data_IF_117257439624
#
_entry.id   IF_117257439624
#
_cell.length_a   1.000
_cell.length_b   1.000
_cell.length_c   1.000
_cell.angle_alpha   90.00
_cell.angle_beta   90.00
_cell.angle_gamma   90.00
#
_symmetry.space_group_name_H-M   'P 1'
#
loop_
_entity.id
_entity.type
_entity.pdbx_description
1 polymer ?
#
# COMPACT_ATOMS: atom_id res chain seq x y z
N UNK A 1 2.50 43.78 22.61
CA UNK A 1 3.65 43.84 21.84
C UNK A 1 3.47 43.86 20.30
N UNK A 2 3.89 44.87 19.88
CA UNK A 2 4.27 45.18 18.36
C UNK A 2 5.04 43.62 17.29
N UNK A 3 3.85 43.02 16.59
CA UNK A 3 4.65 41.94 15.59
C UNK A 3 5.35 42.98 14.66
N UNK A 4 6.82 43.39 15.10
CA UNK A 4 7.83 43.68 13.87
C UNK A 4 7.35 42.62 13.02
N UNK A 5 6.91 43.40 11.50
CA UNK A 5 6.50 43.02 10.23
C UNK A 5 8.11 42.83 9.32
N UNK A 6 8.54 41.23 10.03
CA UNK A 6 9.71 41.11 9.25
C UNK A 6 9.80 40.92 7.87
N UNK A 7 10.91 42.03 7.10
CA UNK A 7 10.87 41.67 5.75
C UNK A 7 11.29 40.79 5.28
N UNK A 8 10.85 40.42 4.03
CA UNK A 8 9.95 38.76 3.48
C UNK A 8 11.71 38.57 3.52
N UNK A 9 12.34 37.04 3.54
CA UNK A 9 13.56 36.96 3.77
C UNK A 9 14.05 37.42 2.41
N UNK A 10 15.52 37.55 2.31
CA UNK A 10 16.24 37.85 0.86
C UNK A 10 16.63 36.44 0.28
N UNK A 11 16.47 36.81 -1.14
CA UNK A 11 17.27 35.37 -1.63
C UNK A 11 18.95 35.08 -1.84
N UNK A 12 19.13 34.20 -1.14
CA UNK A 12 20.93 34.61 -1.05
C UNK A 12 21.57 34.57 -2.15
N UNK A 13 22.22 35.28 -2.36
CA UNK A 13 23.24 34.93 -3.69
C UNK A 13 24.37 33.94 -4.09
N UNK A 14 24.32 33.73 -5.15
CA UNK A 14 25.37 32.70 -5.29
C UNK A 14 26.74 32.65 -4.85
N UNK A 15 27.63 33.52 -4.61
CA UNK A 15 28.73 33.68 -4.03
C UNK A 15 28.77 33.43 -2.36
N UNK A 16 27.58 33.89 -2.09
CA UNK A 16 27.36 33.48 -0.66
C UNK A 16 26.82 32.02 -0.28
N UNK A 17 25.84 31.36 -1.53
CA UNK A 17 25.49 30.05 -1.59
C UNK A 17 26.41 29.29 -1.35
N UNK A 18 27.48 29.04 -2.69
CA UNK A 18 28.69 28.33 -2.52
C UNK A 18 29.35 28.31 -1.37
N UNK A 19 29.57 29.13 -0.31
CA UNK A 19 30.22 29.04 0.49
C UNK A 19 29.46 29.11 1.65
N UNK A 20 28.33 28.74 1.44
CA UNK A 20 27.60 28.03 2.80
C UNK A 20 27.33 26.77 2.91
N UNK A 21 27.17 26.40 1.31
CA UNK A 21 26.77 24.77 1.13
C UNK A 21 28.56 24.32 1.90
N UNK A 22 29.68 24.86 1.17
CA UNK A 22 30.60 23.92 1.64
C UNK A 22 31.17 24.05 3.27
N UNK A 23 30.97 25.47 3.45
CA UNK A 23 30.59 25.43 5.45
C UNK A 23 29.53 23.80 6.04
N UNK A 24 28.19 24.21 5.33
CA UNK A 24 27.57 23.29 5.99
C UNK A 24 28.12 21.80 5.50
N UNK A 25 28.24 21.83 4.61
CA UNK A 25 29.00 20.38 4.43
C UNK A 25 30.14 20.10 4.95
N UNK A 26 31.23 20.70 5.64
CA UNK A 26 32.26 20.23 6.27
C UNK A 26 31.81 20.16 7.51
N UNK A 27 30.49 20.76 8.31
CA UNK A 27 30.12 20.03 9.44
C UNK A 27 29.14 18.88 9.56
N UNK A 28 29.31 18.16 8.41
CA UNK A 28 28.53 16.76 8.34
C UNK A 28 29.72 15.40 8.92
N UNK A 29 29.25 14.46 9.05
CA UNK A 29 30.34 13.14 9.26
C UNK A 29 30.77 13.33 7.93
N UNK A 30 30.65 13.55 6.37
CA UNK A 30 31.32 13.32 5.75
C UNK A 30 32.13 14.05 4.67
N UNK A 31 32.26 15.09 5.80
CA UNK A 31 33.56 16.04 5.60
C UNK A 31 34.98 15.55 4.80
N UNK A 32 35.34 13.97 5.36
CA UNK A 32 36.03 13.32 5.05
C UNK A 32 36.54 13.05 3.84
N UNK A 33 34.89 12.19 3.00
CA UNK A 33 34.74 11.96 1.65
C UNK A 33 35.18 12.42 0.51
N UNK A 34 34.27 14.11 1.10
CA UNK A 34 34.21 15.39 -0.04
C UNK A 34 33.07 14.86 -0.84
N UNK A 35 32.35 13.84 -0.86
CA UNK A 35 30.72 13.84 -1.35
C UNK A 35 30.00 12.90 -0.74
N UNK A 36 28.71 13.43 -0.91
CA UNK A 36 27.56 12.76 -0.34
C UNK A 36 26.82 12.28 -1.43
N UNK A 37 25.98 11.31 -1.15
CA UNK A 37 24.90 10.97 -2.00
C UNK A 37 23.34 11.85 -1.97
N UNK A 38 22.88 12.61 -2.99
CA UNK A 38 21.99 12.83 -3.55
C UNK A 38 20.62 12.99 -2.30
N UNK A 39 20.34 11.69 -1.49
CA UNK A 39 19.37 11.43 -0.57
C UNK A 39 20.16 12.36 0.69
N UNK A 40 21.04 12.06 1.54
CA UNK A 40 21.50 13.04 2.21
C UNK A 40 21.99 14.71 1.98
N UNK A 41 22.36 14.82 0.63
CA UNK A 41 22.20 16.57 -0.17
C UNK A 41 20.45 17.30 0.14
N UNK A 42 19.55 15.96 -0.33
CA UNK A 42 18.19 16.09 -0.27
C UNK A 42 18.19 16.89 1.38
N UNK A 43 18.00 15.91 2.22
CA UNK A 43 17.75 15.99 3.37
C UNK A 43 18.31 17.82 4.32
N UNK A 44 19.84 17.04 3.71
CA UNK A 44 20.59 18.83 4.06
C UNK A 44 19.45 20.02 3.82
N UNK A 45 19.36 20.06 2.41
CA UNK A 45 18.21 21.18 1.44
C UNK A 45 17.41 21.37 2.82
N UNK A 46 16.75 20.55 3.07
CA UNK A 46 15.37 20.99 4.28
C UNK A 46 15.74 21.17 5.41
N UNK A 47 16.68 20.88 6.18
CA UNK A 47 17.49 21.65 6.59
C UNK A 47 18.28 23.06 7.05
N UNK A 48 19.15 23.42 5.89
CA UNK A 48 19.64 24.70 5.35
C UNK A 48 18.29 25.49 4.99
N UNK A 49 17.43 25.31 3.93
CA UNK A 49 16.35 26.45 4.20
C UNK A 49 15.26 26.87 4.69
N UNK A 50 15.60 26.24 6.46
CA UNK A 50 14.95 26.93 7.25
C UNK A 50 15.33 27.89 8.65
N UNK A 51 16.87 28.40 8.21
CA UNK A 51 17.65 28.89 8.73
C UNK A 51 17.63 30.60 8.51
N UNK A 52 17.66 31.42 9.40
CA UNK A 52 17.06 32.33 9.32
C UNK A 52 17.21 33.88 8.37
N UNK A 53 16.28 34.38 7.76
CA UNK A 53 15.90 35.76 6.98
C UNK A 53 16.63 35.74 5.87
N UNK A 54 17.24 34.80 5.38
CA UNK A 54 17.29 34.04 3.82
C UNK A 54 16.77 32.80 3.05
N UNK A 55 16.54 32.63 2.33
CA UNK A 55 15.80 31.68 1.68
C UNK A 55 16.87 31.08 0.44
N UNK A 56 17.57 29.82 0.29
CA UNK A 56 18.23 29.23 -0.96
C UNK A 56 17.17 28.64 -1.83
N UNK A 57 16.04 28.09 -1.73
CA UNK A 57 15.80 27.81 -3.10
C UNK A 57 13.88 28.04 -2.59
N UNK A 58 13.44 29.04 -4.10
CA UNK A 58 11.89 28.96 -3.37
C UNK A 58 11.16 27.73 -3.27
N UNK A 59 9.83 27.80 -2.86
CA UNK A 59 9.12 26.12 -3.41
C UNK A 59 9.19 25.52 -4.08
N UNK A 60 9.01 26.55 -5.47
CA UNK A 60 8.20 26.00 -6.70
C UNK A 60 10.08 25.34 -7.15
N UNK A 61 11.17 26.34 -6.63
CA UNK A 61 12.48 25.73 -7.04
C UNK A 61 12.75 24.12 -5.92
N UNK A 62 12.25 23.96 -5.08
CA UNK A 62 12.24 22.28 -4.20
C UNK A 62 11.64 21.91 -5.10
N UNK A 63 10.26 22.17 -5.39
CA UNK A 63 9.30 20.74 -5.88
C UNK A 63 9.92 19.99 -7.54
N UNK A 64 10.71 21.43 -7.92
CA UNK A 64 11.52 20.82 -9.58
C UNK A 64 12.86 20.29 -9.32
N UNK A 65 13.44 20.38 -7.81
CA UNK A 65 14.64 19.91 -7.58
C UNK A 65 14.33 18.71 -6.80
N UNK A 66 12.88 18.52 -6.35
CA UNK A 66 13.03 16.92 -5.79
C UNK A 66 12.64 15.73 -6.37
N UNK A 67 12.17 15.42 -7.54
CA UNK A 67 12.39 14.31 -8.68
C UNK A 67 13.61 13.97 -8.79
N UNK A 68 14.83 14.69 -9.09
CA UNK A 68 15.78 14.57 -9.48
C UNK A 68 16.74 13.84 -8.23
N UNK A 69 16.24 14.38 -7.59
CA UNK A 69 16.92 13.77 -6.02
C UNK A 69 16.40 12.06 -5.75
N UNK A 70 14.93 12.22 -5.94
CA UNK A 70 14.63 11.41 -5.36
C UNK A 70 14.57 9.77 -6.46
N UNK A 71 15.06 10.55 -7.67
CA UNK A 71 15.09 9.67 -8.36
C UNK A 71 16.57 8.74 -8.64
N UNK A 72 17.65 9.16 -8.10
CA UNK A 72 19.21 9.05 -8.22
C UNK A 72 19.43 9.57 -6.68
N UNK A 73 19.23 8.75 -5.62
CA UNK A 73 19.51 8.77 -4.31
C UNK A 73 20.95 8.59 -4.09
N UNK A 74 21.72 7.34 -5.06
CA UNK A 74 22.78 6.87 -4.31
C UNK A 74 23.88 7.89 -5.09
N UNK A 75 23.43 8.72 -5.71
CA UNK A 75 24.09 9.58 -7.12
C UNK A 75 25.10 10.61 -5.72
N UNK A 76 26.52 10.26 -5.61
CA UNK A 76 27.62 10.97 -4.97
C UNK A 76 27.75 12.02 -5.66
N UNK A 77 27.82 13.41 -4.74
CA UNK A 77 28.20 14.65 -5.62
C UNK A 77 28.84 15.67 -4.86
N UNK A 78 29.35 16.36 -4.98
CA UNK A 78 30.63 17.10 -4.17
C UNK A 78 29.81 18.49 -4.09
N UNK A 79 30.07 19.07 -2.78
CA UNK A 79 29.35 20.37 -3.11
C UNK A 79 29.23 21.51 -3.47
N UNK A 80 30.65 21.28 -4.76
CA UNK A 80 30.06 22.16 -6.15
C UNK A 80 29.08 21.66 -6.70
N UNK A 81 29.13 20.27 -7.21
CA UNK A 81 28.34 19.91 -7.91
C UNK A 81 26.68 19.87 -7.53
N UNK A 82 26.55 19.92 -6.15
CA UNK A 82 25.60 20.24 -5.84
C UNK A 82 24.87 21.39 -5.53
N UNK A 83 26.06 22.73 -5.87
CA UNK A 83 25.65 23.91 -6.48
C UNK A 83 25.48 24.75 -7.37
N UNK A 84 25.72 23.77 -8.61
CA UNK A 84 25.59 23.44 -9.70
C UNK A 84 24.27 23.20 -10.30
N UNK A 85 23.91 22.52 -9.60
CA UNK A 85 22.28 21.47 -9.33
C UNK A 85 21.03 22.64 -8.98
N UNK A 86 22.01 23.51 -7.97
CA UNK A 86 20.88 24.36 -7.16
C UNK A 86 20.99 25.54 -8.63
N UNK A 87 21.68 26.17 -9.05
CA UNK A 87 22.09 27.18 -9.75
C UNK A 87 21.19 26.75 -11.27
N UNK A 88 21.21 25.79 -11.75
CA UNK A 88 20.47 25.56 -12.92
C UNK A 88 19.01 25.29 -12.76
N UNK A 89 18.62 25.09 -11.22
CA UNK A 89 16.86 25.08 -10.94
C UNK A 89 16.72 26.87 -10.39
N UNK A 90 17.63 26.99 -9.96
CA UNK A 90 17.40 29.04 -9.77
C UNK A 90 17.45 30.00 -11.38
N UNK A 91 17.75 29.55 -12.09
CA UNK A 91 18.03 30.44 -13.23
C UNK A 91 17.30 29.56 -14.17
N UNK A 92 15.78 28.74 -14.38
CA UNK A 92 15.02 28.10 -15.25
C UNK A 92 14.22 29.17 -15.94
N UNK A 93 13.94 30.47 -15.24
CA UNK A 93 12.39 31.35 -15.65
C UNK A 93 13.29 32.61 -15.98
N UNK A 94 14.62 33.18 -15.87
CA UNK A 94 14.70 34.31 -15.51
C UNK A 94 16.12 35.45 -16.62
N UNK A 95 16.46 34.09 -17.21
CA UNK A 95 17.16 34.98 -18.57
C UNK A 95 17.53 33.96 -19.63
N UNK A 96 16.27 33.54 -20.45
CA UNK A 96 16.26 32.31 -21.43
C UNK A 96 15.86 33.51 -22.62
N UNK A 97 16.55 34.23 -23.01
CA UNK A 97 16.35 34.85 -24.46
C UNK A 97 16.35 33.62 -25.30
N UNK A 98 14.94 33.28 -25.93
CA UNK A 98 14.47 32.03 -26.28
C UNK A 98 15.47 31.79 -27.54
N UNK A 99 16.42 30.55 -26.64
CA UNK A 99 17.17 29.79 -27.57
C UNK A 99 16.54 28.30 -27.65
N UNK A 100 15.49 28.08 -28.28
CA UNK A 100 14.45 27.28 -28.49
C UNK A 100 15.72 26.19 -28.74
N UNK A 101 16.32 25.92 -27.54
CA UNK A 101 16.94 24.10 -27.82
C UNK A 101 15.95 23.10 -27.29
N UNK A 102 14.91 23.14 -29.07
CA UNK A 102 14.45 21.23 -29.06
C UNK A 102 15.35 20.47 -29.18
N UNK A 103 15.17 19.66 -28.34
CA UNK A 103 16.23 18.27 -29.01
C UNK A 103 15.82 17.61 -30.10
N UNK A 104 16.35 17.99 -31.21
CA UNK A 104 16.31 18.01 -32.37
C UNK A 104 17.27 16.71 -32.76
N UNK A 105 16.74 15.26 -32.34
CA UNK A 105 16.55 14.22 -32.89
C UNK A 105 15.27 13.62 -33.70
N UNK A 106 14.76 14.38 -34.61
CA UNK A 106 13.59 13.85 -35.17
C UNK A 106 13.54 14.25 -36.60
N UNK A 107 14.25 13.80 -37.46
CA UNK A 107 14.19 14.19 -39.03
C UNK A 107 12.60 13.64 -39.47
N UNK A 108 11.82 14.60 -39.14
CA UNK A 108 10.53 14.51 -39.73
C UNK A 108 10.93 14.13 -41.07
N UNK A 109 10.45 13.15 -42.13
CA UNK A 109 10.16 12.71 -43.29
C UNK A 109 9.19 14.42 -43.68
N UNK A 110 9.93 15.19 -44.87
CA UNK A 110 9.25 16.26 -45.77
C UNK A 110 10.04 16.22 -47.14
N UNK A 111 10.42 14.93 -47.66
CA UNK A 111 10.00 15.09 -49.36
C UNK A 111 9.40 13.77 -49.77
N UNK A 112 8.72 13.87 -50.24
CA UNK A 112 7.55 13.06 -50.96
C UNK A 112 8.07 13.25 -52.53
N UNK A 113 8.52 12.43 -53.06
CA UNK A 113 8.73 11.93 -54.43
C UNK A 113 9.27 13.23 -55.49
N UNK A 114 10.20 12.90 -56.03
CA UNK A 114 10.53 12.64 -57.18
C UNK A 114 11.77 11.34 -57.33
N UNK A 115 10.89 10.16 -57.72
CA UNK A 115 11.43 9.10 -58.69
C UNK A 115 12.56 9.73 -59.68
N UNK A 116 13.84 9.60 -59.84
CA UNK A 116 14.78 9.74 -60.73
C UNK A 116 15.55 8.42 -61.56
N UNK A 117 13.92 8.19 -62.89
CA UNK A 117 14.47 7.07 -63.57
C UNK A 117 16.15 6.89 -63.42
N UNK A 118 16.46 5.70 -63.65
CA UNK A 118 17.56 5.33 -64.48
C UNK A 118 17.21 5.49 -65.59
N UNK A 119 18.13 6.07 -66.30
CA UNK A 119 17.94 6.38 -67.69
C UNK A 119 19.28 5.66 -68.00
N UNK A 120 18.66 4.05 -68.37
CA UNK A 120 19.81 3.40 -69.35
C UNK A 120 19.74 4.38 -70.65
N UNK A 121 20.91 4.53 -71.26
CA UNK A 121 20.94 5.32 -72.04
C UNK A 121 22.49 4.94 -72.93
N UNK A 122 22.58 3.96 -73.18
CA UNK A 122 23.45 3.56 -74.25
C UNK A 122 23.84 4.69 -75.25
N UNK A 123 24.96 5.41 -74.86
CA UNK A 123 25.54 6.41 -76.09
C UNK A 123 25.99 6.12 -77.68
N UNK A 124 24.87 5.75 -78.29
CA UNK A 124 25.21 5.76 -79.39
C UNK A 124 24.93 6.32 -80.34
N UNK A 125 26.52 6.49 -81.29
CA UNK A 125 26.88 7.31 -82.69
C UNK A 125 26.79 8.91 -82.05
N UNK A 126 28.41 9.29 -82.20
CA UNK A 126 29.07 10.38 -82.39
C UNK A 126 28.92 10.48 -83.80
N UNK A 127 28.54 11.61 -84.60
CA UNK A 127 28.62 11.81 -85.86
C UNK A 127 29.86 12.03 -85.73
N UNK A 128 30.43 12.26 -86.82
CA UNK A 128 32.01 12.53 -87.58
C UNK A 128 31.72 14.08 -88.04
N UNK A 129 32.73 14.79 -87.88
CA UNK A 129 32.47 16.12 -87.81
C UNK A 129 33.08 16.22 -89.86
N UNK A 130 31.89 16.37 -90.46
CA UNK A 130 31.91 15.93 -91.72
C UNK A 130 32.66 17.63 -92.28
N UNK A 131 33.70 17.17 -92.59
CA UNK A 131 34.37 18.17 -93.49
C UNK A 131 33.33 18.12 -94.92
N UNK A 132 33.39 19.82 -94.74
CA UNK A 132 33.08 20.08 -96.33
C UNK A 132 32.24 21.53 -96.14
N UNK A 133 33.46 22.35 -97.19
CA UNK A 133 33.49 23.48 -97.75
C UNK A 133 33.06 24.91 -96.84
N UNK A 134 34.18 25.49 -96.87
CA UNK A 134 34.53 26.97 -97.38
C UNK A 134 35.74 26.70 -98.26
N UNK A 135 35.47 26.51 -99.86
CA UNK A 135 37.19 26.81 -100.54
C UNK A 135 37.24 28.17 -100.42
N UNK A 136 38.17 28.47 -100.20
CA UNK A 136 39.35 30.05 -101.07
C UNK A 136 40.39 29.51 -101.52
N UNK A 137 40.42 29.59 -102.62
CA UNK A 137 41.50 29.16 -103.84
C UNK A 137 42.46 31.09 -103.21
N UNK A 138 43.74 30.29 -102.77
CA UNK A 138 44.83 31.21 -103.27
C UNK A 138 46.21 30.85 -103.77
N UNK A 139 46.16 29.92 -104.93
CA UNK A 139 47.33 29.61 -105.16
C UNK A 139 48.62 30.78 -105.49
N UNK A 140 49.05 30.66 -104.13
CA UNK A 140 50.63 31.41 -104.17
C UNK A 140 51.83 30.82 -103.82
N UNK A 141 52.94 30.41 -104.63
CA UNK A 141 53.72 30.48 -104.09
C UNK A 141 54.32 31.31 -104.23
N UNK A 142 55.78 31.81 -104.21
CA UNK A 142 57.03 30.74 -103.26
C UNK A 142 57.67 32.57 -102.12
N UNK A 143 58.53 32.37 -101.92
CA UNK A 143 59.67 31.66 -101.36
C UNK A 143 60.21 31.77 -100.05
N UNK A 144 61.38 30.57 -99.84
CA UNK A 144 61.91 30.87 -98.18
C UNK A 144 61.19 30.53 -96.70
N UNK A 145 61.39 29.55 -96.73
CA UNK A 145 61.62 28.52 -94.99
C UNK A 145 61.76 29.67 -94.41
N UNK A 146 61.57 30.16 -93.44
CA UNK A 146 61.76 31.33 -92.29
C UNK A 146 62.30 30.19 -91.36
N UNK A 147 63.10 30.01 -91.15
CA UNK A 147 63.39 29.45 -90.03
C UNK A 147 62.65 29.52 -88.47
N UNK A 148 61.92 30.61 -88.57
CA UNK A 148 61.12 31.04 -87.17
C UNK A 148 59.68 29.91 -87.52
N UNK A 149 59.50 29.66 -88.79
CA UNK A 149 57.93 28.81 -88.69
C UNK A 149 58.43 27.49 -88.43
N UNK A 150 58.92 27.19 -88.49
CA UNK A 150 60.31 25.43 -88.20
C UNK A 150 60.30 25.58 -86.92
N UNK A 151 60.82 26.77 -86.32
CA UNK A 151 61.00 26.59 -84.95
C UNK A 151 59.71 27.04 -83.84
N UNK A 152 58.76 27.48 -84.79
CA UNK A 152 57.58 27.24 -84.12
C UNK A 152 57.04 26.24 -84.08
N UNK A 153 57.46 25.49 -84.93
CA UNK A 153 56.41 24.55 -85.07
C UNK A 153 57.11 23.37 -84.04
N UNK A 154 58.36 22.68 -84.08
CA UNK A 154 59.27 22.35 -83.22
C UNK A 154 58.74 22.55 -81.46
N UNK A 155 58.81 24.39 -81.13
CA UNK A 155 58.30 24.82 -80.09
C UNK A 155 56.85 23.81 -79.73
N UNK A 156 55.31 24.16 -80.43
CA UNK A 156 54.50 23.12 -80.46
C UNK A 156 54.50 21.99 -80.21
N UNK A 157 55.72 21.41 -80.76
CA UNK A 157 55.78 19.70 -80.57
C UNK A 157 56.00 19.88 -79.28
N UNK A 158 57.16 20.30 -78.35
CA UNK A 158 57.85 20.09 -77.48
C UNK A 158 56.88 20.75 -76.44
N UNK A 159 55.62 21.57 -76.30
CA UNK A 159 54.71 22.10 -75.86
C UNK A 159 54.09 20.82 -75.77
N UNK A 160 53.33 20.28 -77.24
CA UNK A 160 52.69 18.86 -77.01
C UNK A 160 52.98 18.27 -76.08
N UNK A 161 54.07 17.68 -75.77
CA UNK A 161 55.00 16.57 -75.52
C UNK A 161 55.11 16.83 -73.39
N UNK A 162 55.30 18.06 -73.01
CA UNK A 162 55.15 18.82 -72.20
C UNK A 162 53.82 18.10 -71.31
N UNK A 163 52.75 18.67 -71.98
CA UNK A 163 51.52 18.53 -71.82
C UNK A 163 50.59 17.23 -71.56
N UNK A 164 51.49 16.51 -72.28
CA UNK A 164 51.09 14.71 -72.33
C UNK A 164 51.94 14.38 -70.94
N UNK A 165 52.79 14.68 -70.93
CA UNK A 165 53.30 14.24 -69.32
C UNK A 165 52.75 14.90 -68.14
N UNK A 166 52.16 16.24 -68.45
CA UNK A 166 51.40 16.81 -67.47
C UNK A 166 50.26 16.01 -66.94
N UNK A 167 50.02 15.80 -68.24
CA UNK A 167 48.11 14.99 -68.43
C UNK A 167 48.24 13.51 -67.67
N UNK A 168 49.38 12.89 -67.71
CA UNK A 168 49.75 11.83 -67.26
C UNK A 168 50.29 11.71 -65.72
N UNK A 169 51.11 12.53 -65.33
CA UNK A 169 51.36 13.09 -64.40
C UNK A 169 49.74 13.42 -63.24
N UNK A 170 49.45 14.24 -64.00
CA UNK A 170 47.72 14.51 -63.34
C UNK A 170 46.69 12.86 -63.10
N UNK A 171 47.02 12.19 -63.96
CA UNK A 171 45.80 10.91 -64.63
C UNK A 171 46.51 10.03 -62.89
N UNK A 172 47.65 10.34 -62.73
CA UNK A 172 48.39 9.13 -61.50
C UNK A 172 48.12 9.74 -60.54
N UNK A 173 48.25 11.08 -60.29
CA UNK A 173 47.69 11.55 -59.13
C UNK A 173 46.24 11.00 -58.50
N UNK A 174 45.34 11.65 -59.68
CA UNK A 174 44.19 11.40 -59.65
C UNK A 174 43.61 9.63 -59.03
N UNK A 175 44.78 8.91 -60.41
CA UNK A 175 43.76 7.51 -59.42
C UNK A 175 44.92 7.26 -57.86
N UNK A 176 45.64 7.75 -57.50
CA UNK A 176 46.30 8.00 -56.58
C UNK A 176 45.66 8.22 -55.34
N UNK A 177 44.28 9.40 -55.53
CA UNK A 177 43.82 9.92 -54.54
C UNK A 177 42.97 8.91 -54.48
N UNK A 178 41.97 8.41 -55.58
CA UNK A 178 40.79 7.87 -55.85
C UNK A 178 40.81 6.14 -55.02
N UNK A 179 42.29 5.84 -54.95
CA UNK A 179 42.31 4.64 -54.07
C UNK A 179 42.72 4.97 -52.73
N UNK A 180 43.12 6.13 -52.29
CA UNK A 180 43.01 6.82 -50.83
C UNK A 180 41.78 6.90 -50.48
N UNK A 181 40.68 7.44 -51.89
CA UNK A 181 39.47 7.58 -50.85
C UNK A 181 39.09 6.73 -50.50
N UNK A 182 39.10 5.40 -51.33
CA UNK A 182 38.31 4.30 -51.71
C UNK A 182 38.88 3.67 -49.80
N UNK A 183 40.20 3.57 -49.76
CA UNK A 183 40.18 2.80 -48.71
C UNK A 183 39.61 3.90 -47.33
N UNK A 184 39.21 5.08 -47.33
CA UNK A 184 38.93 5.73 -46.79
C UNK A 184 37.54 5.39 -46.59
N UNK A 185 36.65 4.91 -47.28
CA UNK A 185 34.97 4.79 -47.33
C UNK A 185 35.11 3.15 -46.73
N UNK A 186 35.73 2.62 -47.01
CA UNK A 186 35.75 1.15 -46.62
C UNK A 186 36.12 1.27 -45.16
N UNK A 187 37.20 1.95 -44.60
CA UNK A 187 37.46 1.82 -43.32
C UNK A 187 35.98 2.64 -42.71
N UNK A 188 35.42 3.36 -43.18
CA UNK A 188 34.15 4.50 -42.44
C UNK A 188 33.13 3.12 -42.52
N UNK A 189 33.16 2.71 -43.57
CA UNK A 189 32.08 2.20 -43.66
C UNK A 189 32.23 0.58 -42.37
N UNK A 190 33.24 0.29 -42.53
CA UNK A 190 33.52 -0.75 -41.38
C UNK A 190 32.97 -0.31 -39.83
N UNK A 191 33.56 1.20 -39.58
CA UNK A 191 33.45 2.02 -38.45
C UNK A 191 31.62 2.29 -37.99
N UNK A 192 31.35 2.17 -39.16
CA UNK A 192 29.60 2.30 -39.32
C UNK A 192 29.18 1.23 -39.06
N UNK A 193 29.50 0.24 -39.02
CA UNK A 193 29.12 -1.55 -39.37
C UNK A 193 29.58 -1.52 -37.85
N UNK A 194 30.79 -1.53 -37.02
CA UNK A 194 30.61 -1.62 -35.88
C UNK A 194 29.60 -0.79 -34.86
N UNK A 195 29.98 0.37 -35.41
CA UNK A 195 28.84 1.41 -34.53
C UNK A 195 27.38 0.78 -34.62
N UNK A 196 26.96 0.26 -35.62
CA UNK A 196 25.19 -0.08 -35.23
C UNK A 196 25.14 -1.34 -34.53
N UNK A 197 26.41 -2.06 -34.37
CA UNK A 197 26.55 -3.42 -33.91
C UNK A 197 26.20 -2.98 -32.44
N UNK A 198 27.17 -2.24 -31.89
CA UNK A 198 27.48 -1.32 -30.60
C UNK A 198 26.28 -0.89 -30.00
N UNK A 199 25.13 0.06 -31.16
CA UNK A 199 24.14 0.33 -30.92
C UNK A 199 22.81 -0.59 -30.64
N UNK A 200 22.89 -1.74 -31.57
CA UNK A 200 21.62 -2.56 -30.85
C UNK A 200 22.24 -3.58 -29.97
N UNK A 201 23.24 -3.69 -29.44
CA UNK A 201 23.82 -4.72 -27.93
C UNK A 201 23.41 -3.65 -27.05
N UNK A 202 23.78 -1.83 -27.39
CA UNK A 202 23.36 -1.07 -25.95
C UNK A 202 21.62 -0.86 -25.94
N UNK A 203 20.71 -1.07 -26.70
CA UNK A 203 19.16 -1.29 -26.92
C UNK A 203 18.61 -2.82 -26.38
N UNK A 204 19.76 -3.40 -26.54
CA UNK A 204 19.24 -5.26 -26.35
C UNK A 204 19.52 -5.57 -24.76
N UNK A 205 20.73 -4.39 -23.77
CA UNK A 205 20.71 -4.03 -22.94
C UNK A 205 19.77 -3.42 -21.52
N UNK A 206 19.67 -2.27 -22.14
CA UNK A 206 18.85 -1.18 -21.55
C UNK A 206 17.04 -2.12 -21.62
N UNK A 207 16.51 -2.99 -22.84
CA UNK A 207 15.45 -3.56 -22.64
C UNK A 207 15.88 -4.37 -21.57
N UNK A 208 16.61 -5.56 -21.90
CA UNK A 208 17.05 -6.62 -20.81
C UNK A 208 16.78 -5.66 -19.23
N UNK A 209 17.45 -4.59 -18.93
CA UNK A 209 17.55 -3.96 -17.55
C UNK A 209 15.98 -3.35 -17.33
N UNK A 210 15.47 -2.63 -18.20
CA UNK A 210 14.08 -1.88 -18.12
C UNK A 210 13.28 -3.54 -18.09
N UNK A 211 13.10 -4.55 -18.44
CA UNK A 211 12.79 -5.82 -18.16
C UNK A 211 12.58 -6.14 -16.83
N UNK A 212 13.92 -6.34 -16.10
CA UNK A 212 14.47 -6.93 -14.69
C UNK A 212 14.01 -6.10 -13.82
N UNK A 213 13.93 -4.45 -14.10
CA UNK A 213 13.51 -3.22 -12.63
C UNK A 213 12.02 -3.44 -12.96
N UNK A 214 11.50 -4.04 -14.16
CA UNK A 214 9.87 -4.38 -14.01
C UNK A 214 9.26 -5.40 -13.24
N UNK A 215 10.30 -6.19 -13.59
CA UNK A 215 9.82 -7.85 -12.63
C UNK A 215 10.11 -7.58 -11.10
N UNK A 216 11.26 -6.51 -10.38
CA UNK A 216 11.75 -6.34 -9.23
C UNK A 216 10.46 -5.82 -8.50
N UNK A 217 9.67 -4.90 -9.15
CA UNK A 217 9.00 -3.51 -9.26
C UNK A 217 7.56 -4.53 -8.46
N UNK A 218 6.91 -5.29 -9.73
CA UNK A 218 6.11 -6.14 -9.74
C UNK A 218 6.26 -7.41 -8.47
N UNK A 219 7.56 -7.71 -8.29
CA UNK A 219 7.82 -8.79 -6.83
C UNK A 219 7.72 -7.87 -5.76
N UNK A 220 8.05 -6.07 -5.62
CA UNK A 220 7.71 -5.71 -4.35
C UNK A 220 5.97 -5.05 -4.02
N UNK A 221 5.30 -4.89 -5.24
CA UNK A 221 4.28 -4.92 -5.06
C UNK A 221 3.12 -5.76 -4.51
N UNK A 222 3.85 -7.22 -5.20
CA UNK A 222 3.43 -8.57 -4.04
C UNK A 222 3.42 -8.76 -3.13
N UNK A 223 4.83 -8.38 -2.21
CA UNK A 223 5.59 -8.50 -1.16
C UNK A 223 4.63 -7.07 0.04
N UNK A 224 4.61 -6.72 -0.72
CA UNK A 224 3.63 -5.06 0.08
C UNK A 224 2.37 -5.84 -0.17
N UNK A 225 1.63 -6.27 -0.65
CA UNK A 225 0.53 -6.41 -0.66
C UNK A 225 0.53 -7.71 0.78
N UNK A 226 1.18 -8.70 0.31
CA UNK A 226 1.73 -9.66 1.41
C UNK A 226 1.24 -9.42 2.90
N UNK A 227 2.38 -8.32 2.95
CA UNK A 227 2.62 -7.77 4.41
C UNK A 227 1.65 -7.46 5.02
N UNK A 228 0.69 -6.53 4.01
CA UNK A 228 -1.07 -5.87 4.54
C UNK A 228 -1.60 -6.68 4.83
N UNK A 229 -2.09 -8.22 3.80
CA UNK A 229 -2.70 -9.42 4.71
C UNK A 229 -2.22 -9.82 5.99
N UNK A 230 -0.76 -9.81 6.04
CA UNK A 230 -0.41 -10.23 7.44
C UNK A 230 -0.63 -9.03 8.70
N UNK A 231 -0.56 -8.47 7.93
CA UNK A 231 -0.70 -7.34 9.63
C UNK A 231 -2.19 -7.09 9.79
N UNK A 232 -3.37 -7.38 8.87
CA UNK A 232 -4.81 -7.42 9.11
C UNK A 232 -5.16 -8.77 10.32
N UNK A 233 -4.43 -9.70 9.57
CA UNK A 233 -4.38 -10.99 10.28
C UNK A 233 -3.71 -10.49 11.81
N UNK A 234 -2.55 -10.15 11.94
CA UNK A 234 -2.25 -9.99 13.44
C UNK A 234 -3.26 -9.25 14.02
N UNK A 235 -3.51 -7.79 13.51
CA UNK A 235 -4.62 -6.98 14.15
C UNK A 235 -5.80 -7.69 14.70
N UNK A 236 -6.40 -8.98 13.86
CA UNK A 236 -7.28 -9.56 14.16
C UNK A 236 -7.11 -10.43 15.22
N UNK A 237 -5.87 -11.16 14.75
CA UNK A 237 -5.74 -12.17 16.43
C UNK A 237 -5.42 -11.55 17.48
N UNK A 238 -4.86 -10.29 17.71
CA UNK A 238 -4.36 -9.87 18.55
C UNK A 238 -5.54 -9.03 19.62
N UNK A 239 -6.44 -8.79 18.34
CA UNK A 239 -7.88 -7.85 19.04
C UNK A 239 -8.70 -9.08 20.03
N UNK A 240 -8.60 -10.67 19.30
CA UNK A 240 -9.10 -11.54 19.54
C UNK A 240 -8.05 -12.35 21.33
N UNK A 241 -6.74 -12.33 21.06
CA UNK A 241 -6.41 -12.32 22.54
C UNK A 241 -6.95 -11.42 23.76
N UNK A 242 -6.60 -9.78 23.22
CA UNK A 242 -7.53 -9.19 24.12
C UNK A 242 -8.84 -9.19 25.09
N UNK A 243 -9.70 -9.67 23.90
CA UNK A 243 -11.08 -10.21 24.46
C UNK A 243 -10.45 -11.63 25.48
N UNK A 244 -9.73 -12.67 25.17
CA UNK A 244 -9.56 -13.73 25.66
C UNK A 244 -8.62 -13.19 26.84
N UNK A 245 -8.05 -13.02 27.26
CA UNK A 245 -7.51 -12.14 28.57
C UNK A 245 -8.73 -11.39 29.10
N UNK A 246 -9.18 -10.39 29.06
CA UNK A 246 -10.74 -10.41 29.58
C UNK A 246 -11.50 -11.07 30.11
N UNK A 247 -11.87 -12.29 29.42
CA UNK A 247 -12.55 -13.47 29.72
C UNK A 247 -11.83 -13.99 31.17
N UNK A 248 -10.50 -14.55 31.00
CA UNK A 248 -9.77 -15.34 31.51
C UNK A 248 -9.74 -14.13 33.39
N UNK A 249 -9.45 -12.77 32.61
CA UNK A 249 -9.61 -11.99 34.30
C UNK A 249 -10.55 -12.16 35.10
N UNK A 250 -11.93 -12.21 34.25
CA UNK A 250 -13.65 -12.38 34.78
C UNK A 250 -13.59 -13.34 35.36
N UNK A 251 -12.90 -14.26 35.27
CA UNK A 251 -13.10 -15.72 35.48
C UNK A 251 -12.19 -16.04 36.97
N UNK A 252 -11.01 -15.46 36.89
CA UNK A 252 -9.90 -15.30 37.87
C UNK A 252 -10.76 -14.82 38.65
N UNK A 253 -11.63 -13.63 38.76
CA UNK A 253 -12.53 -12.90 39.84
C UNK A 253 -13.32 -13.75 40.48
N UNK A 254 -14.35 -14.18 39.57
CA UNK A 254 -15.42 -15.45 40.01
C UNK A 254 -14.80 -16.11 40.60
N UNK A 255 -13.86 -16.83 40.21
CA UNK A 255 -12.79 -18.19 41.33
C UNK A 255 -12.93 -17.47 42.48
N UNK A 256 -12.29 -16.43 42.53
CA UNK A 256 -11.62 -15.87 44.19
C UNK A 256 -12.94 -15.54 44.67
N UNK A 257 -14.00 -14.90 44.41
CA UNK A 257 -15.13 -15.15 44.68
C UNK A 257 -15.94 -15.91 45.40
N UNK A 258 -15.70 -16.94 44.25
CA UNK A 258 -16.38 -18.40 44.82
C UNK A 258 -15.67 -18.77 46.37
N UNK A 259 -14.39 -18.73 45.99
CA UNK A 259 -13.30 -19.36 47.11
C UNK A 259 -13.55 -18.65 48.41
N UNK A 260 -13.75 -17.27 48.31
CA UNK A 260 -14.34 -16.43 50.15
C UNK A 260 -15.66 -16.98 50.19
N UNK A 261 -16.66 -17.44 49.76
CA UNK A 261 -17.80 -17.88 49.56
C UNK A 261 -17.93 -19.37 50.17
N UNK A 262 -16.92 -19.99 49.63
CA UNK A 262 -16.34 -21.37 50.38
C UNK A 262 -16.36 -21.60 51.47
N UNK A 263 -14.84 -20.19 52.05
CA UNK A 263 -14.61 -20.63 53.43
C UNK A 263 -15.93 -19.57 54.26
N UNK A 264 -16.49 -18.87 53.80
CA UNK A 264 -17.29 -18.82 54.80
C UNK A 264 -18.60 -19.50 54.72
N UNK A 265 -18.57 -20.28 54.08
CA UNK A 265 -19.73 -21.93 54.29
C UNK A 265 -19.18 -22.43 55.30
N UNK A 266 -17.94 -22.95 55.07
CA UNK A 266 -16.64 -23.81 56.03
C UNK A 266 -16.87 -23.18 57.67
N UNK A 267 -16.64 -22.13 57.64
CA UNK A 267 -16.84 -21.22 59.05
C UNK A 267 -18.40 -21.85 59.57
N UNK A 268 -19.18 -21.13 59.01
CA UNK A 268 -20.72 -21.39 59.50
C UNK A 268 -20.77 -22.79 59.79
N UNK A 269 -20.10 -23.66 59.11
CA UNK A 269 -20.64 -25.31 59.12
C UNK A 269 -19.63 -25.72 60.48
N UNK A 270 -18.77 -25.33 60.58
CA UNK A 270 -18.09 -25.44 61.82
C UNK A 270 -18.77 -25.14 62.95
N UNK A 271 -19.32 -23.59 63.14
CA UNK A 271 -20.27 -23.05 63.86
C UNK A 271 -21.15 -23.95 64.22
N UNK A 272 -21.96 -24.43 63.11
CA UNK A 272 -23.60 -25.33 63.49
C UNK A 272 -23.15 -26.50 64.37
N UNK A 273 -21.94 -27.08 63.43
CA UNK A 273 -21.79 -28.35 64.47
C UNK A 273 -21.16 -28.43 65.77
N UNK A 274 -20.41 -27.20 66.35
CA UNK A 274 -19.98 -26.85 67.43
C UNK A 274 -22.17 -26.48 68.22
N UNK A 275 -22.50 -25.51 67.92
CA UNK A 275 -23.68 -25.70 68.39
C UNK A 275 -24.74 -27.25 68.20
N UNK A 276 -24.83 -28.13 67.50
CA UNK A 276 -25.42 -29.08 67.49
C UNK A 276 -24.40 -30.15 68.63
N UNK A 277 -23.05 -29.93 68.90
CA UNK A 277 -22.40 -30.54 69.99
C UNK A 277 -23.03 -30.32 71.27
N UNK A 278 -23.25 -29.23 71.25
CA UNK A 278 -23.69 -28.30 72.98
C UNK A 278 -25.19 -28.83 73.31
N UNK A 279 -26.06 -28.90 72.02
CA UNK A 279 -27.48 -29.50 71.76
C UNK A 279 -27.65 -31.04 72.28
N UNK A 280 -26.48 -31.71 71.33
CA UNK A 280 -26.70 -33.29 72.03
C UNK A 280 -25.77 -33.40 73.44
N UNK A 281 -25.41 -32.65 74.05
CA UNK A 281 -24.61 -32.86 74.86
C UNK A 281 -25.80 -32.61 76.37
N UNK A 282 -26.10 -31.43 76.01
CA UNK A 282 -27.99 -31.38 76.85
C UNK A 282 -28.59 -31.81 76.47
N UNK A 283 -29.24 -32.51 75.53
CA UNK A 283 -29.93 -33.73 75.60
C UNK A 283 -29.55 -35.12 76.21
N UNK A 284 -28.64 -35.30 76.22
CA UNK A 284 -27.74 -36.46 76.64
C UNK A 284 -27.88 -36.52 78.57
N UNK A 285 -27.54 -34.76 78.91
CA UNK A 285 -27.99 -34.89 80.47
C UNK A 285 -29.63 -34.68 80.29
N UNK A 286 -30.43 -34.27 79.51
CA UNK A 286 -31.86 -34.50 79.73
C UNK A 286 -32.35 -35.98 80.29
N UNK A 287 -31.95 -37.14 79.79
CA UNK A 287 -31.74 -38.05 79.53
C UNK A 287 -31.12 -38.56 81.25
N UNK A 288 -30.09 -38.27 81.28
CA UNK A 288 -29.95 -38.68 82.14
C UNK A 288 -30.74 -38.07 83.76
N UNK A 289 -31.47 -37.28 83.95
CA UNK A 289 -32.59 -36.02 84.80
C UNK A 289 -33.81 -37.31 85.05
N UNK A 290 -34.04 -37.05 82.88
CA UNK A 290 -35.06 -38.48 83.12
C UNK A 290 -35.62 -39.38 83.78
N UNK A 291 -34.11 -40.24 83.18
CA UNK A 291 -34.42 -41.86 83.92
C UNK A 291 -33.52 -41.89 85.22
N UNK A 292 -33.17 -40.64 85.89
CA UNK A 292 -33.55 -40.64 87.49
C UNK A 292 -34.38 -40.33 88.05
N UNK A 293 -35.49 -39.08 87.14
CA UNK A 293 -36.35 -39.40 88.12
C UNK A 293 -37.63 -39.94 87.65
N UNK A 294 -37.51 -41.19 86.43
CA UNK A 294 -37.87 -42.69 86.66
C UNK A 294 -37.97 -43.68 87.65
N UNK A 295 -36.41 -43.73 87.99
CA UNK A 295 -35.55 -44.72 89.03
C UNK A 295 -36.93 -44.02 90.40
N UNK A 296 -36.62 -42.61 90.61
CA UNK A 296 -37.71 -42.17 91.74
C UNK A 296 -38.66 -42.18 91.81
N UNK A 297 -39.43 -42.41 90.88
CA UNK A 297 -40.89 -42.65 90.70
C UNK A 297 -40.83 -44.13 90.91
N UNK A 298 -40.22 -45.04 90.13
CA UNK A 298 -40.53 -46.35 90.22
C UNK A 298 -40.32 -46.77 91.88
N UNK A 299 -39.25 -45.92 92.33
CA UNK A 299 -38.99 -46.28 93.75
C UNK A 299 -39.99 -46.04 94.45
N UNK A 300 -40.54 -44.66 94.07
CA UNK A 300 -41.75 -44.13 94.59
C UNK A 300 -43.61 -44.98 94.84
N UNK A 301 -43.53 -45.68 93.35
CA UNK A 301 -44.48 -46.74 92.95
C UNK A 301 -44.24 -47.66 93.83
N UNK A 302 -43.28 -48.27 93.71
CA UNK A 302 -42.51 -49.88 94.42
C UNK A 302 -43.48 -49.81 95.98
N UNK A 303 -43.08 -48.25 96.28
CA UNK A 303 -43.54 -47.88 98.20
C UNK A 303 -44.66 -47.92 98.48
N UNK A 304 -45.55 -47.31 96.77
CA UNK A 304 -47.34 -46.95 96.66
C UNK A 304 -47.89 -48.26 95.90
N UNK A 305 -47.37 -49.70 96.19
CA UNK A 305 -48.33 -50.91 95.49
C UNK A 305 -48.64 -51.08 96.62
N UNK A 306 -49.65 -50.74 97.24
CA UNK A 306 -50.88 -51.25 98.44
C UNK A 306 -52.19 -50.08 98.15
N UNK A 307 -51.93 -49.09 97.04
CA UNK A 307 -53.64 -48.63 96.82
C UNK A 307 -53.73 -48.39 95.45
N UNK A 308 -54.90 -48.55 95.16
CA UNK A 308 -55.60 -48.15 94.10
C UNK A 308 -54.90 -48.23 92.76
N UNK A 309 -55.36 -48.63 91.46
CA UNK A 309 -57.39 -48.96 90.96
C UNK A 309 -57.53 -47.33 90.56
N UNK A 310 -57.31 -46.56 89.88
CA UNK A 310 -58.64 -46.06 89.15
C UNK A 310 -58.00 -45.93 87.61
N UNK A 311 -58.64 -46.55 87.32
CA UNK A 311 -59.02 -46.37 85.58
C UNK A 311 -60.00 -44.95 85.04
N UNK A 312 -59.86 -43.87 85.37
CA UNK A 312 -60.88 -42.90 85.00
C UNK A 312 -59.79 -41.37 84.10
N UNK A 313 -59.01 -41.33 85.03
CA UNK A 313 -57.77 -40.22 84.23
C UNK A 313 -57.12 -40.97 83.02
N UNK A 314 -57.46 -41.93 82.58
CA UNK A 314 -56.57 -42.60 81.99
C UNK A 314 -57.25 -42.31 80.36
N UNK A 315 -58.37 -42.63 80.38
CA UNK A 315 -59.55 -41.73 79.11
C UNK A 315 -59.85 -40.47 78.65
N UNK A 316 -59.27 -39.86 79.73
CA UNK A 316 -59.64 -38.29 79.36
C UNK A 316 -58.34 -38.21 78.60
N UNK A 317 -57.07 -38.45 79.02
CA UNK A 317 -55.48 -38.46 78.76
C UNK A 317 -55.42 -38.91 77.03
N UNK A 318 -56.58 -40.33 76.87
CA UNK A 318 -56.20 -40.86 76.11
C UNK A 318 -57.17 -40.37 74.73
N UNK A 319 -57.97 -39.27 75.19
CA UNK A 319 -58.80 -38.84 74.36
C UNK A 319 -57.75 -37.65 73.64
N UNK A 320 -57.52 -36.93 74.24
CA UNK A 320 -56.41 -35.82 74.71
C UNK A 320 -55.52 -36.40 73.14
N UNK A 321 -54.67 -37.19 73.60
CA UNK A 321 -53.47 -38.19 72.57
C UNK A 321 -54.42 -38.30 71.00
N UNK A 322 -55.52 -38.52 71.23
CA UNK A 322 -56.06 -39.41 70.07
C UNK A 322 -56.55 -37.55 69.22
N UNK A 323 -56.61 -36.47 69.56
CA UNK A 323 -56.97 -35.68 69.58
C UNK A 323 -55.88 -34.53 68.38
N UNK A 324 -54.69 -34.72 69.40
CA UNK A 324 -53.27 -34.39 68.87
C UNK A 324 -53.14 -35.00 67.77
N UNK A 325 -53.30 -36.06 67.97
CA UNK A 325 -52.80 -37.17 66.66
C UNK A 325 -53.64 -37.03 65.74
N UNK A 326 -54.63 -36.78 65.74
CA UNK A 326 -55.92 -36.23 64.81
C UNK A 326 -54.85 -34.92 63.96
N UNK A 327 -54.54 -33.91 64.77
CA UNK A 327 -54.75 -32.93 64.40
C UNK A 327 -52.91 -32.77 63.66
N UNK A 328 -51.90 -33.36 64.11
CA UNK A 328 -50.81 -33.73 63.38
C UNK A 328 -50.65 -34.43 62.39
N UNK A 329 -51.49 -35.35 62.26
CA UNK A 329 -52.23 -36.42 60.80
C UNK A 329 -52.64 -35.11 59.65
N UNK A 330 -53.86 -33.91 60.29
CA UNK A 330 -54.02 -33.18 59.52
C UNK A 330 -52.94 -31.93 59.17
N UNK A 331 -52.36 -31.91 59.91
CA UNK A 331 -50.96 -31.27 59.17
C UNK A 331 -49.83 -31.70 58.09
N UNK A 332 -49.70 -32.65 58.30
CA UNK A 332 -48.97 -33.47 57.84
C UNK A 332 -49.45 -33.93 56.18
N UNK A 333 -50.76 -33.85 56.32
CA UNK A 333 -51.90 -34.19 54.75
C UNK A 333 -51.59 -32.80 54.39
N UNK A 334 -51.84 -31.89 55.04
CA UNK A 334 -51.78 -30.54 54.81
C UNK A 334 -50.28 -30.15 54.21
N UNK A 335 -49.21 -30.08 54.70
CA UNK A 335 -47.76 -30.54 54.02
C UNK A 335 -47.13 -31.18 52.94
N UNK A 336 -47.83 -32.30 53.26
CA UNK A 336 -48.07 -33.49 51.71
C UNK A 336 -48.66 -32.47 50.77
N UNK A 337 -50.09 -32.22 50.54
CA UNK A 337 -50.79 -31.86 49.45
C UNK A 337 -49.50 -30.11 48.97
N UNK A 338 -49.04 -29.80 49.52
CA UNK A 338 -48.49 -28.19 49.22
C UNK A 338 -47.51 -28.82 48.82
N UNK A 339 -46.70 -30.27 49.08
CA UNK A 339 -44.98 -30.27 48.54
C UNK A 339 -45.63 -31.37 47.42
N UNK A 340 -46.48 -31.37 47.24
CA UNK A 340 -47.34 -32.14 45.82
C UNK A 340 -47.34 -30.88 45.00
N UNK A 341 -48.28 -29.67 45.33
CA UNK A 341 -48.44 -28.88 44.37
C UNK A 341 -46.91 -27.73 44.00
N UNK A 342 -45.84 -28.03 44.74
CA UNK A 342 -44.95 -27.56 44.75
C UNK A 342 -43.76 -28.14 43.65
N UNK A 343 -44.33 -29.15 43.61
CA UNK A 343 -43.76 -30.46 43.13
C UNK A 343 -43.77 -30.38 41.50
N UNK A 344 -45.43 -30.60 41.49
CA UNK A 344 -46.21 -29.87 40.19
C UNK A 344 -45.59 -28.69 39.20
N UNK A 345 -45.42 -28.03 40.26
CA UNK A 345 -44.73 -26.49 39.73
C UNK A 345 -43.15 -26.57 39.34
N UNK A 346 -42.45 -27.33 40.07
CA UNK A 346 -41.25 -27.49 39.79
C UNK A 346 -41.05 -27.94 38.18
N UNK A 347 -41.82 -28.73 37.53
CA UNK A 347 -41.92 -29.79 36.73
C UNK A 347 -42.35 -29.21 35.86
N UNK A 348 -43.78 -28.04 36.05
CA UNK A 348 -43.95 -27.59 35.10
C UNK A 348 -43.04 -26.54 34.10
N UNK A 349 -42.45 -25.24 35.20
CA UNK A 349 -41.21 -24.65 35.20
C UNK A 349 -40.01 -25.59 34.42
N UNK A 350 -39.44 -26.13 34.38
CA UNK A 350 -38.26 -27.46 34.15
C UNK A 350 -38.31 -27.88 32.94
N UNK A 351 -40.07 -27.93 32.12
CA UNK A 351 -40.73 -28.63 30.94
C UNK A 351 -40.55 -27.25 30.46
N UNK A 352 -40.76 -25.87 30.63
CA UNK A 352 -40.65 -24.62 29.91
C UNK A 352 -39.21 -24.55 29.69
N UNK A 353 -38.60 -24.34 30.21
CA UNK A 353 -37.33 -24.35 30.20
C UNK A 353 -36.43 -24.92 29.43
N UNK A 354 -36.75 -26.45 29.02
CA UNK A 354 -36.24 -27.32 27.90
C UNK A 354 -36.91 -26.93 26.68
N UNK A 355 -38.50 -26.32 26.91
CA UNK A 355 -38.48 -25.99 25.32
C UNK A 355 -37.81 -24.43 25.14
N UNK A 356 -37.22 -24.13 26.01
CA UNK A 356 -36.53 -22.34 26.11
C UNK A 356 -35.26 -22.58 25.21
N UNK A 357 -34.52 -24.01 25.79
CA UNK A 357 -33.63 -24.21 25.70
C UNK A 357 -33.41 -25.04 24.05
N UNK A 358 -34.61 -25.72 23.44
CA UNK A 358 -34.65 -26.51 22.80
C UNK A 358 -34.88 -25.27 21.52
N UNK A 359 -35.59 -24.44 21.53
CA UNK A 359 -35.85 -22.76 20.90
C UNK A 359 -34.85 -21.83 20.51
N UNK A 360 -34.05 -21.90 21.56
CA UNK A 360 -32.48 -21.37 21.69
C UNK A 360 -31.25 -22.62 21.02
N UNK A 361 -31.67 -23.76 20.90
CA UNK A 361 -30.53 -24.46 20.07
C UNK A 361 -31.25 -24.22 18.08
N UNK A 362 -32.07 -24.48 18.06
CA UNK A 362 -33.09 -24.32 16.83
C UNK A 362 -32.66 -22.74 16.27
N UNK A 363 -32.65 -21.80 16.97
CA UNK A 363 -32.29 -20.41 16.10
C UNK A 363 -30.59 -20.48 16.50
N UNK A 364 -30.03 -21.03 17.00
CA UNK A 364 -28.45 -20.86 16.80
C UNK A 364 -28.35 -22.08 16.16
N UNK A 365 -29.00 -23.25 15.62
CA UNK A 365 -28.59 -23.85 14.41
C UNK A 365 -28.86 -23.25 12.82
N UNK A 366 -30.34 -22.40 12.94
CA UNK A 366 -30.67 -21.64 11.70
C UNK A 366 -29.57 -20.26 11.49
N UNK A 367 -29.02 -19.52 12.60
CA UNK A 367 -27.83 -18.63 12.28
C UNK A 367 -26.89 -19.14 11.82
N UNK A 368 -26.53 -20.52 11.78
CA UNK A 368 -25.49 -21.01 11.70
C UNK A 368 -25.49 -21.59 10.15
N UNK A 369 -26.62 -22.11 9.52
CA UNK A 369 -26.90 -21.90 8.50
C UNK A 369 -27.16 -20.85 7.62
N UNK A 370 -27.39 -19.93 8.42
CA UNK A 370 -27.89 -18.73 7.20
C UNK A 370 -26.29 -18.09 7.25
N UNK A 371 -25.41 -18.33 8.25
CA UNK A 371 -24.21 -17.79 8.36
C UNK A 371 -23.47 -17.92 6.53
N UNK A 372 -23.62 -19.56 6.57
CA UNK A 372 -23.11 -19.98 5.42
C UNK A 372 -23.26 -19.77 4.17
N UNK A 373 -24.89 -18.78 4.20
CA UNK A 373 -25.07 -18.58 2.54
C UNK A 373 -24.49 -17.12 2.99
N UNK A 374 -24.55 -16.45 3.77
CA UNK A 374 -23.72 -15.11 3.61
C UNK A 374 -22.18 -15.04 3.13
N UNK A 375 -21.55 -16.72 3.55
CA UNK A 375 -20.57 -16.73 2.90
C UNK A 375 -20.17 -16.82 1.80
N UNK A 376 -21.29 -17.23 0.81
CA UNK A 376 -21.13 -17.11 -0.50
C UNK A 376 -20.45 -16.01 -1.40
N UNK A 377 -18.99 -16.49 -2.11
CA UNK A 377 -18.34 -15.20 -3.10
C UNK A 377 -19.51 -14.39 -3.68
N UNK A 378 -20.59 -15.41 -4.26
CA UNK A 378 -21.03 -14.29 -5.36
C UNK A 378 -21.96 -13.17 -4.22
N UNK A 379 -22.35 -13.02 -3.16
CA UNK A 379 -23.03 -12.33 -2.37
C UNK A 379 -22.18 -11.05 -2.09
N UNK A 380 -21.16 -11.54 -1.43
CA UNK A 380 -20.23 -10.29 -1.11
C UNK A 380 -19.68 -9.76 -2.08
N UNK A 381 -19.30 -10.50 -3.75
CA UNK A 381 -19.15 -9.40 -4.76
C UNK A 381 -20.01 -8.80 -5.50
N UNK A 382 -21.67 -8.87 -5.33
CA UNK A 382 -22.88 -8.24 -5.27
C UNK A 382 -22.72 -7.05 -4.51
N UNK A 383 -22.57 -7.27 -3.50
CA UNK A 383 -22.44 -6.51 -2.02
C UNK A 383 -20.93 -5.26 -2.51
N UNK A 384 -19.83 -5.76 -2.99
CA UNK A 384 -19.08 -5.08 -3.50
C UNK A 384 -19.22 -4.03 -4.71
N UNK A 385 -20.02 -4.49 -5.64
CA UNK A 385 -20.47 -4.11 -6.90
C UNK A 385 -21.37 -2.46 -6.77
N UNK A 386 -22.04 -3.01 -5.42
CA UNK A 386 -23.11 -1.88 -5.10
C UNK A 386 -22.62 -1.01 -4.23
N UNK A 387 -21.22 -0.75 -3.29
CA UNK A 387 -20.29 0.12 -3.20
C UNK A 387 -19.45 0.64 -3.88
N UNK A 388 -19.36 0.11 -4.99
CA UNK A 388 -17.97 0.80 -5.90
C UNK A 388 -18.95 1.70 -6.75
N UNK A 389 -19.88 1.06 -7.52
CA UNK A 389 -21.56 2.11 -7.50
C UNK A 389 -22.11 3.29 -6.81
N UNK A 390 -21.85 2.89 -5.67
CA UNK A 390 -22.01 4.17 -4.73
C UNK A 390 -20.77 5.52 -4.29
N UNK A 391 -19.70 5.05 -4.72
CA UNK A 391 -18.39 5.38 -4.44
C UNK A 391 -18.38 6.58 -5.93
N UNK A 392 -18.29 5.52 -7.01
CA UNK A 392 -18.46 6.38 -8.34
C UNK A 392 -19.23 7.59 -8.45
N UNK A 393 -20.52 7.34 -8.06
CA UNK A 393 -21.50 8.35 -7.73
C UNK A 393 -21.47 9.54 -6.67
N UNK A 394 -20.68 9.20 -5.92
CA UNK A 394 -20.04 10.12 -5.16
C UNK A 394 -18.82 10.91 -5.97
N UNK A 395 -18.27 10.15 -6.36
CA UNK A 395 -17.03 10.80 -7.01
C UNK A 395 -17.53 11.38 -7.99
N UNK A 396 -18.24 11.32 -9.00
CA UNK A 396 -18.87 12.25 -9.92
C UNK A 396 -19.45 13.19 -8.84
N UNK A 397 -19.85 13.23 -8.10
CA UNK A 397 -20.81 14.60 -7.38
C UNK A 397 -20.10 15.45 -6.90
N UNK A 398 -18.70 14.76 -5.93
CA UNK A 398 -17.65 15.45 -6.01
C UNK A 398 -17.06 16.41 -6.99
N UNK A 399 -16.90 16.01 -8.17
CA UNK A 399 -15.96 16.41 -9.07
C UNK A 399 -16.69 17.60 -9.85
N UNK A 400 -18.20 17.02 -10.19
CA UNK A 400 -19.49 18.12 -10.53
C UNK A 400 -19.10 19.34 -9.42
N UNK A 401 -19.30 19.15 -8.66
CA UNK A 401 -19.13 20.21 -7.32
C UNK A 401 -17.65 20.93 -7.43
N UNK A 402 -16.95 20.91 -7.66
CA UNK A 402 -15.38 21.32 -7.64
C UNK A 402 -15.16 21.82 -9.06
N UNK A 403 -15.98 21.19 -10.40
CA UNK A 403 -15.44 22.28 -12.14
C UNK A 403 -16.37 22.85 -12.10
N UNK A 404 -17.49 23.54 -10.80
CA UNK A 404 -18.42 24.76 -11.26
C UNK A 404 -19.32 24.64 -12.64
N UNK A 405 -19.57 23.31 -13.01
CA UNK A 405 -20.40 22.89 -14.30
C UNK A 405 -21.39 22.62 -13.27
N UNK A 406 -22.23 23.65 -13.84
CA UNK A 406 -24.02 22.98 -13.77
C UNK A 406 -24.17 21.83 -14.15
N UNK A 407 -25.07 20.65 -13.75
CA UNK A 407 -24.59 19.63 -14.22
C UNK A 407 -25.86 19.43 -14.97
N UNK A 408 -25.40 18.99 -16.27
CA UNK A 408 -25.97 18.56 -18.07
C UNK A 408 -25.90 17.01 -17.11
N UNK A 409 -27.52 16.53 -16.86
CA UNK A 409 -27.72 15.24 -16.86
C UNK A 409 -28.98 15.50 -16.46
N UNK A 410 -30.10 14.84 -17.32
CA UNK A 410 -31.76 14.44 -16.99
C UNK A 410 -31.57 13.52 -15.74
N UNK A 411 -30.58 12.54 -15.51
CA UNK A 411 -31.08 11.38 -15.06
C UNK A 411 -30.94 11.10 -13.55
N UNK A 412 -30.51 12.10 -12.93
CA UNK A 412 -30.37 12.41 -11.38
C UNK A 412 -31.63 13.43 -11.11
N UNK A 413 -32.95 13.47 -12.30
CA UNK A 413 -34.14 14.03 -11.57
C UNK A 413 -35.34 12.54 -11.60
N UNK A 414 -34.25 11.92 -12.59
CA UNK A 414 -34.99 9.81 -12.41
C UNK A 414 -35.20 9.01 -11.10
N UNK A 415 -33.78 9.63 -10.47
CA UNK A 415 -33.68 9.04 -9.93
C UNK A 415 -34.87 9.38 -8.44
N UNK A 416 -34.57 11.12 -8.28
CA UNK A 416 -35.90 11.77 -7.44
C UNK A 416 -37.16 10.86 -7.54
N UNK A 417 -37.57 10.84 -8.74
CA UNK A 417 -39.02 10.06 -8.67
C UNK A 417 -38.89 8.65 -8.57
N UNK A 418 -37.99 8.13 -8.87
CA UNK A 418 -37.79 6.57 -8.43
C UNK A 418 -37.61 6.71 -6.80
N UNK A 419 -37.53 6.96 -6.00
CA UNK A 419 -36.79 7.29 -4.97
C UNK A 419 -38.61 8.15 -4.29
N UNK A 420 -39.08 8.45 -4.89
CA UNK A 420 -40.35 9.83 -4.32
C UNK A 420 -41.44 8.79 -4.22
N UNK A 421 -41.41 7.91 -5.66
CA UNK A 421 -42.75 6.54 -5.72
C UNK A 421 -42.23 5.48 -4.62
N UNK A 422 -41.00 5.35 -4.44
CA UNK A 422 -40.91 3.70 -3.31
C UNK A 422 -41.07 4.17 -2.46
N UNK A 423 -40.89 5.43 -1.44
CA UNK A 423 -41.41 6.12 0.20
C UNK A 423 -42.42 6.27 0.12
N UNK A 424 -43.38 6.47 -0.71
CA UNK A 424 -44.84 7.23 -0.96
C UNK A 424 -45.94 6.45 -0.61
N UNK A 425 -45.76 5.15 -0.95
CA UNK A 425 -46.53 4.19 -1.19
C UNK A 425 -46.37 2.49 -0.20
N UNK A 426 -45.32 2.85 0.46
CA UNK A 426 -45.38 1.41 1.61
C UNK A 426 -45.84 2.53 2.96
#
# INVERSE_FOLDING_TARGET
MLKSASLPPARMSDNVLETYINTVFQCTPRRDRGTAPAEEWWQLLSVINVRENHYMLTQEEIDALEPYCLNNPEMEMTPQDFVRLISMVRYTDSDIQEVEITPQMSISASMRANTINYYDGESVHHPEPHFDDIMEDDRRAPPYESIHHLEEVRRLKKDKSDLLLQLKENDNKIQEMAKVHLERISQLETKIQYLNIEKERQKSLTSEHLQKERERLDKIAELQNNAKNIEEKHSTCSKKLIKKEEEVTKLQERLKQTEKELNQIKESTKNKELELRQVVDENTKLMEIIDKQKFDLDEARSGLNHFYSNGKDQNELEVEYIEKLNQAKKERDMFKQQAEASETQIQYLSNQLDQHHQITNDIKSHIHSAHSIFLNPLIQFISYIAWIFLFYHLFLVIFAYLTNQTPLDPILNNLDFWLYYHFVKT
#
